data_IF_487613540830
#
_entry.id   IF_487613540830
#
_cell.length_a   1.000
_cell.length_b   1.000
_cell.length_c   1.000
_cell.angle_alpha   90.00
_cell.angle_beta   90.00
_cell.angle_gamma   90.00
#
_symmetry.space_group_name_H-M   'P 1'
#
loop_
_entity.id
_entity.type
_entity.pdbx_description
1 polymer ?
#
# COMPACT_ATOMS: atom_id res chain seq x y z
N UNK A 1 -3.49 16.32 3.43
CA UNK A 1 -1.93 15.62 2.93
C UNK A 1 -2.82 14.78 1.34
N UNK A 2 -1.15 14.72 0.90
CA UNK A 2 -1.15 13.97 -0.22
C UNK A 2 -0.39 13.01 0.03
N UNK A 3 -0.83 11.74 -0.11
CA UNK A 3 -0.01 10.54 -0.31
C UNK A 3 0.63 9.68 -1.30
N UNK A 4 1.85 9.74 -1.04
CA UNK A 4 2.06 8.20 -2.23
C UNK A 4 3.00 7.33 -1.98
N UNK A 5 2.52 6.28 -2.64
CA UNK A 5 3.33 4.94 -2.75
C UNK A 5 3.63 4.56 -4.24
N UNK A 6 4.50 3.56 -3.94
CA UNK A 6 5.13 2.39 -4.99
C UNK A 6 4.32 1.19 -5.07
N UNK A 7 3.82 0.84 -5.82
CA UNK A 7 3.42 -0.79 -5.60
C UNK A 7 3.79 -1.47 -7.06
N UNK A 8 3.92 -2.94 -6.41
CA UNK A 8 3.81 -3.90 -7.64
C UNK A 8 2.79 -4.00 -8.37
N UNK A 9 2.75 -4.23 -9.68
CA UNK A 9 1.51 -4.41 -10.15
C UNK A 9 0.83 -6.06 -10.01
N UNK A 10 0.29 -7.23 -9.40
CA UNK A 10 0.14 -7.86 -9.38
C UNK A 10 -1.23 -8.26 -8.98
N UNK A 11 -1.94 -8.81 -9.10
CA UNK A 11 -2.89 -9.79 -8.58
C UNK A 11 -2.74 -10.04 -7.18
N UNK A 12 -1.96 -10.49 -6.57
CA UNK A 12 -1.31 -10.84 -5.38
C UNK A 12 -1.00 -10.16 -4.42
N UNK A 13 -1.09 -8.71 -4.94
CA UNK A 13 -0.50 -7.51 -4.11
C UNK A 13 -2.08 -6.64 -4.12
N UNK A 14 -2.55 -6.81 -3.05
CA UNK A 14 -3.74 -6.12 -1.99
C UNK A 14 -3.48 -5.23 -1.32
N UNK A 15 -4.61 -4.08 -2.17
CA UNK A 15 -5.32 -3.29 -0.57
C UNK A 15 -6.31 -3.18 -0.15
N UNK A 16 -6.26 -2.73 1.10
CA UNK A 16 -7.84 -2.51 2.20
C UNK A 16 -8.88 -1.60 1.97
N UNK A 17 -9.92 -2.18 1.56
CA UNK A 17 -11.35 -1.25 0.90
C UNK A 17 -11.88 -0.26 2.03
N UNK A 18 -12.71 0.49 2.26
CA UNK A 18 -13.11 0.64 3.55
C UNK A 18 -14.26 -0.22 4.19
N UNK A 19 -14.59 -1.37 3.65
CA UNK A 19 -14.98 -2.51 4.17
C UNK A 19 -14.45 -3.50 4.91
N UNK A 20 -13.05 -3.50 5.04
CA UNK A 20 -12.01 -4.73 5.21
C UNK A 20 -11.67 -5.87 4.52
N UNK A 21 -12.53 -5.67 3.26
CA UNK A 21 -11.90 -6.42 2.10
C UNK A 21 -10.59 -6.07 1.34
N UNK A 22 -10.08 -7.08 0.68
CA UNK A 22 -9.10 -7.04 0.31
C UNK A 22 -9.19 -6.63 -1.67
N UNK A 23 -8.54 -5.72 -2.17
CA UNK A 23 -8.89 -5.42 -3.33
C UNK A 23 -7.06 -5.58 -4.08
N UNK A 24 -7.24 -6.48 -5.26
CA UNK A 24 -6.21 -6.21 -5.71
C UNK A 24 -5.76 -4.89 -6.41
N UNK A 25 -4.26 -4.69 -6.80
CA UNK A 25 -3.87 -3.25 -7.21
C UNK A 25 -4.19 -3.25 -8.74
N UNK A 26 -4.25 -5.04 -9.40
CA UNK A 26 -4.62 -4.70 -10.85
C UNK A 26 -6.14 -4.16 -11.20
N UNK A 27 -7.04 -4.17 -10.17
CA UNK A 27 -8.42 -3.45 -10.42
C UNK A 27 -8.86 -2.33 -9.89
N UNK A 28 -7.48 -1.58 -9.33
CA UNK A 28 -7.90 -0.11 -8.68
C UNK A 28 -8.15 0.74 -9.82
N UNK A 29 -8.97 1.81 -9.79
CA UNK A 29 -9.22 3.17 -10.78
C UNK A 29 -9.33 3.85 -9.86
N UNK A 30 -9.27 5.06 -11.00
CA UNK A 30 -9.25 6.50 -10.30
C UNK A 30 -10.62 6.78 -9.39
N UNK A 31 -10.86 6.81 -8.41
CA UNK A 31 -11.98 7.34 -7.42
C UNK A 31 -12.01 5.92 -6.71
N UNK A 32 -11.66 4.85 -6.28
CA UNK A 32 -12.18 3.73 -5.73
C UNK A 32 -10.86 4.32 -4.18
N UNK A 33 -11.40 4.01 -3.32
CA UNK A 33 -11.14 4.08 -1.95
C UNK A 33 -10.43 3.10 -1.24
N UNK A 34 -9.61 3.48 -0.18
CA UNK A 34 -8.71 2.31 0.12
C UNK A 34 -8.21 3.03 1.46
N UNK A 35 -7.92 2.45 2.10
CA UNK A 35 -7.43 2.36 4.14
C UNK A 35 -5.96 2.17 3.80
N UNK A 36 -5.20 3.55 4.20
CA UNK A 36 -4.28 4.09 4.64
C UNK A 36 -4.13 3.68 5.96
N UNK A 37 -2.48 2.67 6.24
CA UNK A 37 -2.11 3.12 7.87
C UNK A 37 -0.83 4.11 7.74
N UNK A 38 -0.42 5.07 8.34
CA UNK A 38 0.73 5.60 8.30
C UNK A 38 1.49 5.54 9.72
N UNK A 39 3.06 4.76 9.82
CA UNK A 39 3.76 4.40 10.18
C UNK A 39 5.21 4.99 9.84
N UNK A 40 6.33 4.99 10.46
CA UNK A 40 7.43 5.06 10.74
C UNK A 40 8.32 3.66 10.78
N UNK A 41 8.75 3.55 9.07
CA UNK A 41 9.72 2.64 9.23
C UNK A 41 9.11 1.80 8.32
N UNK A 42 9.92 0.36 8.03
CA UNK A 42 8.98 -0.32 6.64
C UNK A 42 9.06 -1.46 7.23
N UNK A 43 8.24 -2.42 6.43
CA UNK A 43 8.19 -3.79 6.66
C UNK A 43 8.94 -4.79 5.57
N UNK A 44 9.18 -5.88 6.25
CA UNK A 44 9.98 -7.38 5.81
C UNK A 44 9.27 -8.46 6.03
N UNK A 45 8.44 -8.97 5.07
CA UNK A 45 7.43 -10.44 5.73
C UNK A 45 6.76 -9.89 6.28
N UNK A 46 6.28 -8.86 7.24
CA UNK A 46 4.97 -8.28 7.58
C UNK A 46 6.06 -7.43 9.30
N UNK A 47 7.33 -8.29 9.61
CA UNK A 47 8.28 -7.87 10.31
C UNK A 47 8.44 -6.39 10.37
N UNK A 48 8.61 -5.11 11.10
CA UNK A 48 9.18 -4.03 11.23
C UNK A 48 10.78 -4.15 10.88
N UNK A 49 10.63 -3.06 10.34
CA UNK A 49 12.30 -2.66 10.19
C UNK A 49 12.35 -0.91 9.90
N UNK A 50 13.81 -0.99 10.55
CA UNK A 50 14.28 0.38 9.88
C UNK A 50 14.45 0.49 8.37
N UNK A 51 13.71 1.47 7.69
CA UNK A 51 13.77 1.21 6.05
C UNK A 51 14.72 3.15 5.44
N UNK A 52 14.70 2.84 4.35
CA UNK A 52 15.45 4.16 4.07
C UNK A 52 15.01 4.01 2.79
N UNK A 53 14.01 4.61 2.08
CA UNK A 53 13.64 4.69 0.32
C UNK A 53 14.44 5.82 -0.52
N UNK A 54 15.25 5.96 -0.89
CA UNK A 54 15.38 6.94 -1.77
C UNK A 54 15.40 7.15 -3.16
N UNK A 55 13.96 7.80 -3.41
CA UNK A 55 13.55 7.88 -4.42
C UNK A 55 14.63 9.19 -5.48
N UNK A 56 14.97 8.90 -6.78
CA UNK A 56 15.81 9.62 -7.55
C UNK A 56 14.66 9.64 -8.75
#
# INVERSE_FOLDING_TARGET
EVYKVLLQLAETINLVAPGGEPVPVTRLKPGDEVLIYVEKGGRHFGMKVEETVVER
#
